data_IF_156366910048
#
_entry.id   IF_156366910048
#
_cell.length_a   1.000
_cell.length_b   1.000
_cell.length_c   1.000
_cell.angle_alpha   90.00
_cell.angle_beta   90.00
_cell.angle_gamma   90.00
#
_symmetry.space_group_name_H-M   'P 1'
#
loop_
_entity.id
_entity.type
_entity.pdbx_description
1 polymer ?
#
# COMPACT_ATOMS: atom_id res chain seq x y z
N UNK A 1 -61.14 -23.48 3.43
CA UNK A 1 -60.89 -23.58 1.64
C UNK A 1 -59.99 -22.57 1.69
N UNK A 2 -58.52 -22.47 1.62
CA UNK A 2 -57.53 -21.29 0.85
C UNK A 2 -58.34 -19.80 1.39
N UNK A 3 -57.27 -18.99 2.32
CA UNK A 3 -55.78 -17.99 1.54
C UNK A 3 -56.88 -16.77 0.40
N UNK A 4 -56.60 -15.76 0.83
CA UNK A 4 -55.80 -14.99 0.32
C UNK A 4 -55.62 -13.63 0.92
N UNK A 5 -54.53 -12.58 0.85
CA UNK A 5 -54.09 -11.61 1.73
C UNK A 5 -52.97 -12.19 2.60
N UNK A 6 -51.48 -12.48 1.57
CA UNK A 6 -49.88 -11.80 2.33
C UNK A 6 -49.31 -11.34 1.32
N UNK A 7 -48.41 -10.98 1.34
CA UNK A 7 -47.18 -10.23 0.35
C UNK A 7 -47.73 -9.20 -0.91
N UNK A 8 -47.52 -7.73 -0.32
CA UNK A 8 -46.85 -7.24 -1.22
C UNK A 8 -45.43 -6.43 -1.08
N UNK A 9 -44.67 -6.70 -0.59
CA UNK A 9 -43.55 -6.08 0.27
C UNK A 9 -42.39 -7.18 0.08
N UNK A 10 -41.54 -7.12 -1.67
CA UNK A 10 -40.59 -8.10 -1.45
C UNK A 10 -40.46 -8.31 -2.98
N UNK A 11 -39.65 -6.91 -3.43
CA UNK A 11 -39.11 -6.97 -4.80
C UNK A 11 -38.39 -5.56 -5.02
N UNK A 12 -37.47 -4.91 -4.05
CA UNK A 12 -36.68 -3.83 -4.15
C UNK A 12 -35.31 -4.09 -3.03
N UNK A 13 -35.06 -5.05 -2.56
CA UNK A 13 -33.99 -5.08 -2.12
C UNK A 13 -32.59 -6.26 -1.76
N UNK A 14 -32.51 -6.02 -3.13
CA UNK A 14 -31.70 -7.22 -3.78
C UNK A 14 -30.85 -6.42 -5.09
N UNK A 15 -30.49 -5.08 -5.17
CA UNK A 15 -29.67 -4.47 -6.16
C UNK A 15 -28.94 -3.27 -6.32
N UNK A 16 -28.76 -3.55 -4.57
CA UNK A 16 -27.57 -1.88 -4.54
C UNK A 16 -26.52 -2.22 -3.36
N UNK A 17 -25.72 -3.57 -3.21
CA UNK A 17 -24.64 -3.93 -2.47
C UNK A 17 -23.51 -3.45 -3.45
N UNK A 18 -23.56 -3.38 -4.96
CA UNK A 18 -22.61 -2.62 -5.42
C UNK A 18 -21.99 -1.08 -5.57
N UNK A 19 -22.24 -0.43 -4.78
CA UNK A 19 -21.73 1.12 -4.24
C UNK A 19 -21.79 1.05 -2.71
N UNK A 20 -21.03 0.50 -2.29
CA UNK A 20 -20.35 0.84 -0.69
C UNK A 20 -18.76 0.78 -0.72
N UNK A 21 -18.11 1.00 -1.97
CA UNK A 21 -16.96 1.70 -2.12
C UNK A 21 -16.75 3.61 -1.51
N UNK A 22 -17.35 3.80 -0.68
CA UNK A 22 -17.58 5.14 -0.41
C UNK A 22 -15.96 5.29 -0.01
N UNK A 23 -15.62 5.93 -0.87
CA UNK A 23 -14.24 7.02 -1.14
C UNK A 23 -14.30 7.66 -0.43
N UNK A 24 -13.31 7.72 0.53
CA UNK A 24 -13.56 8.49 2.24
C UNK A 24 -12.71 10.19 1.43
N UNK A 25 -13.15 11.13 2.34
CA UNK A 25 -13.91 12.72 1.82
C UNK A 25 -12.23 13.16 2.65
N UNK A 26 -11.00 13.50 1.56
CA UNK A 26 -10.02 14.71 1.82
C UNK A 26 -10.55 15.75 0.43
N UNK A 27 -11.84 15.46 -0.04
CA UNK A 27 -12.11 16.49 -1.53
C UNK A 27 -10.71 16.21 -2.58
N UNK A 28 -10.00 15.68 -2.50
CA UNK A 28 -8.87 15.61 -3.10
C UNK A 28 -9.42 13.78 -4.25
N UNK A 29 -10.51 13.81 -4.98
CA UNK A 29 -10.57 12.99 -5.33
C UNK A 29 -9.88 12.44 -6.72
N UNK A 30 -8.30 11.95 -6.53
CA UNK A 30 -7.72 11.48 -7.57
C UNK A 30 -8.62 10.86 -8.50
N UNK A 31 -8.78 11.79 -9.49
CA UNK A 31 -9.28 10.69 -10.95
C UNK A 31 -7.41 9.43 -11.53
N UNK A 32 -8.07 8.90 -11.37
CA UNK A 32 -6.73 7.82 -11.89
C UNK A 32 -6.85 7.22 -12.66
N UNK A 33 -6.22 7.46 -13.94
CA UNK A 33 -5.82 7.75 -15.02
C UNK A 33 -4.98 6.10 -14.91
N UNK A 34 -5.69 5.20 -15.29
CA UNK A 34 -4.86 3.77 -15.23
C UNK A 34 -3.88 3.30 -16.38
N UNK A 35 -3.34 4.23 -17.54
CA UNK A 35 -2.55 4.91 -18.54
C UNK A 35 -2.11 2.97 -19.44
N UNK A 36 -3.56 2.26 -19.69
CA UNK A 36 -3.64 1.17 -20.30
C UNK A 36 -3.36 0.08 -19.03
N UNK A 37 -3.23 0.41 -17.54
CA UNK A 37 -2.81 -1.37 -16.87
C UNK A 37 -4.47 -1.78 -16.74
N UNK A 38 -4.78 -2.86 -16.97
CA UNK A 38 -6.30 -3.16 -16.89
C UNK A 38 -6.99 -3.46 -15.96
N UNK A 39 -7.42 -3.85 -15.75
CA UNK A 39 -8.80 -4.32 -14.39
C UNK A 39 -8.94 -5.84 -14.32
N UNK A 40 -8.90 -6.55 -13.53
CA UNK A 40 -9.08 -8.19 -13.61
C UNK A 40 -10.60 -8.19 -12.38
N UNK A 41 -11.45 -9.59 -12.62
CA UNK A 41 -12.40 -10.26 -12.05
C UNK A 41 -11.36 -10.23 -10.92
N UNK A 42 -12.22 -10.05 -9.70
CA UNK A 42 -12.06 -10.15 -8.42
C UNK A 42 -13.00 -11.45 -8.13
N UNK A 43 -13.21 -12.11 -6.58
CA UNK A 43 -13.87 -13.06 -6.48
C UNK A 43 -15.08 -12.20 -5.68
N UNK A 44 -16.12 -12.56 -5.70
CA UNK A 44 -17.24 -11.86 -5.59
C UNK A 44 -17.62 -12.51 -3.89
N UNK A 45 -17.37 -13.82 -3.77
CA UNK A 45 -17.47 -14.44 -2.68
C UNK A 45 -16.58 -14.25 -1.05
N UNK A 46 -15.25 -13.66 -2.14
CA UNK A 46 -13.93 -13.48 -1.23
C UNK A 46 -13.84 -11.68 -1.41
N UNK A 47 -14.75 -10.90 -1.48
CA UNK A 47 -14.12 -9.27 -1.67
C UNK A 47 -12.86 -8.75 -1.02
N UNK A 48 -12.71 -9.25 -0.13
CA UNK A 48 -11.60 -8.61 0.99
C UNK A 48 -10.33 -9.47 1.22
N UNK A 49 -10.36 -10.84 0.58
CA UNK A 49 -9.67 -11.96 0.58
C UNK A 49 -8.57 -11.40 -0.47
N UNK A 50 -7.64 -10.61 -0.87
CA UNK A 50 -7.49 -10.10 -1.55
C UNK A 50 -6.42 -8.83 -0.77
N UNK A 51 -4.77 -9.20 -1.61
CA UNK A 51 -3.63 -8.60 -1.46
C UNK A 51 -4.48 -7.43 -2.36
N UNK A 52 -4.15 -6.04 -1.08
CA UNK A 52 -4.11 -5.29 -1.44
C UNK A 52 -2.84 -3.74 -1.38
N UNK A 53 -2.46 -3.27 -2.36
CA UNK A 53 -1.41 -2.72 -1.85
C UNK A 53 -1.48 -1.31 -1.93
N UNK A 54 -1.02 -0.90 -0.90
CA UNK A 54 -1.11 0.27 0.32
C UNK A 54 -0.10 1.22 0.23
N UNK A 55 0.09 2.40 -0.33
CA UNK A 55 0.39 3.33 -0.17
C UNK A 55 0.41 4.05 0.84
N UNK A 56 1.17 4.44 1.55
CA UNK A 56 1.08 5.93 2.90
C UNK A 56 1.19 7.47 2.18
N UNK A 57 0.53 7.85 2.56
CA UNK A 57 0.71 9.37 2.39
C UNK A 57 1.20 10.09 3.83
N UNK A 58 2.45 10.41 3.47
CA UNK A 58 2.78 11.53 4.60
C UNK A 58 3.43 13.03 3.87
N UNK A 59 3.21 13.71 5.46
CA UNK A 59 3.38 15.03 5.33
C UNK A 59 2.48 16.08 3.95
N UNK A 60 1.22 15.99 3.96
CA UNK A 60 0.44 16.31 3.05
C UNK A 60 0.32 17.84 2.75
N UNK A 61 1.12 18.22 4.15
CA UNK A 61 0.97 20.45 4.14
C UNK A 61 1.92 20.75 3.67
N UNK A 62 1.83 21.16 2.07
CA UNK A 62 3.30 21.42 1.53
C UNK A 62 2.73 21.90 0.44
N UNK A 63 1.47 22.29 0.10
CA UNK A 63 1.08 22.88 -1.03
C UNK A 63 1.54 21.90 -2.79
N UNK A 64 2.25 21.46 -2.80
CA UNK A 64 2.86 19.84 -4.26
C UNK A 64 2.28 18.86 -3.53
N UNK A 65 1.76 18.13 -4.42
CA UNK A 65 1.66 16.61 -4.08
C UNK A 65 3.05 16.21 -3.13
N UNK A 66 2.79 15.59 -2.13
CA UNK A 66 4.40 15.02 -1.20
C UNK A 66 4.69 14.23 -1.91
N UNK A 67 6.22 14.05 -1.73
CA UNK A 67 7.49 12.99 -2.27
C UNK A 67 6.49 11.97 -2.10
N UNK A 68 5.88 11.03 -1.37
CA UNK A 68 4.92 9.47 -1.41
C UNK A 68 4.31 9.89 -2.46
N UNK A 69 3.72 10.54 -3.28
CA UNK A 69 3.23 10.47 -4.49
C UNK A 69 3.93 11.03 -5.98
N UNK A 70 5.23 10.49 -5.69
CA UNK A 70 6.22 10.32 -6.74
C UNK A 70 5.50 8.96 -7.28
N UNK A 71 5.91 8.93 -8.41
CA UNK A 71 5.27 7.41 -9.60
C UNK A 71 3.56 7.33 -9.17
N UNK A 72 3.05 7.82 -8.50
CA UNK A 72 1.67 7.61 -8.21
C UNK A 72 0.40 8.06 -9.19
N UNK A 73 -0.76 7.36 -10.04
CA UNK A 73 -0.65 6.06 -9.25
C UNK A 73 -0.25 4.91 -10.34
N UNK A 74 0.85 5.42 -10.90
CA UNK A 74 1.45 4.12 -12.11
C UNK A 74 1.78 2.99 -11.71
N UNK A 75 3.02 3.52 -10.82
CA UNK A 75 3.91 2.20 -9.66
C UNK A 75 2.83 1.19 -9.19
N UNK A 76 1.98 1.93 -8.45
CA UNK A 76 0.65 1.20 -7.25
C UNK A 76 -0.08 0.47 -8.41
N UNK A 77 -0.64 0.65 -9.69
CA UNK A 77 -0.86 0.29 -10.43
C UNK A 77 -0.61 -1.28 -11.28
N UNK A 78 0.82 -1.04 -11.27
CA UNK A 78 1.75 -1.74 -12.20
C UNK A 78 2.11 -3.02 -11.33
N UNK A 79 2.39 -2.40 -9.88
CA UNK A 79 3.25 -3.70 -9.35
C UNK A 79 1.87 -4.66 -9.03
N UNK A 80 0.73 -3.99 -8.60
CA UNK A 80 -0.66 -4.61 -8.44
C UNK A 80 -0.80 -5.30 -9.96
N UNK A 81 -0.88 -5.39 -11.03
CA UNK A 81 -0.69 -6.17 -12.55
C UNK A 81 -0.14 -6.75 -12.28
N UNK A 82 1.11 -6.62 -11.97
CA UNK A 82 2.44 -7.86 -12.13
C UNK A 82 2.14 -8.44 -11.44
N UNK A 83 2.12 -8.54 -10.00
CA UNK A 83 2.03 -9.78 -9.04
C UNK A 83 0.82 -9.97 -9.35
N UNK A 84 -0.77 -9.58 -9.56
CA UNK A 84 -1.40 -10.61 -10.48
C UNK A 84 -0.99 -11.52 -11.54
N UNK A 85 -0.24 -11.01 -12.30
CA UNK A 85 0.38 -11.60 -13.75
C UNK A 85 1.68 -12.83 -13.65
N UNK A 86 1.99 -12.92 -12.34
CA UNK A 86 3.32 -13.53 -12.19
C UNK A 86 3.22 -14.70 -10.47
N UNK A 87 1.95 -14.28 -10.38
CA UNK A 87 1.80 -14.81 -9.17
C UNK A 87 -0.15 -15.45 -9.05
N UNK A 88 -0.25 -16.55 -8.08
CA UNK A 88 -1.42 -17.53 -8.09
C UNK A 88 -2.61 -16.41 -6.77
N UNK A 89 -1.50 -15.16 -6.43
CA UNK A 89 -2.12 -14.49 -5.18
C UNK A 89 -3.55 -13.50 -6.41
N UNK A 90 -4.68 -13.55 -5.57
CA UNK A 90 -5.88 -12.68 -5.08
C UNK A 90 -5.01 -11.55 -5.16
N UNK A 91 -5.12 -10.66 -5.94
CA UNK A 91 -4.49 -9.34 -6.01
C UNK A 91 -5.56 -7.82 -6.09
N UNK A 92 -5.88 -7.22 -5.45
CA UNK A 92 -7.01 -6.62 -5.95
C UNK A 92 -6.50 -5.32 -6.79
N UNK A 93 -7.02 -5.23 -7.96
CA UNK A 93 -6.98 -4.12 -9.05
C UNK A 93 -6.73 -2.73 -9.03
N UNK A 94 -7.50 -2.12 -7.68
CA UNK A 94 -7.36 -1.01 -7.04
C UNK A 94 -6.77 -0.77 -6.03
N UNK A 95 -5.40 -0.18 -6.16
CA UNK A 95 -4.52 0.07 -4.88
C UNK A 95 -4.94 1.02 -4.21
N UNK A 96 -4.82 1.47 -3.19
CA UNK A 96 -5.43 2.54 -2.25
C UNK A 96 -4.14 2.61 -1.38
N UNK A 97 -4.50 4.54 -0.79
CA UNK A 97 -3.59 5.50 -0.71
C UNK A 97 -4.28 5.60 1.24
N UNK A 98 -3.47 5.06 2.24
CA UNK A 98 -4.29 5.70 3.21
C UNK A 98 -2.59 6.13 3.95
N UNK A 99 -3.36 6.79 5.08
CA UNK A 99 -2.78 7.68 6.29
C UNK A 99 -2.19 6.94 7.24
N UNK A 100 -1.00 6.84 8.45
CA UNK A 100 -1.04 5.86 9.46
C UNK A 100 -1.97 6.28 10.13
N UNK A 101 -2.72 7.38 11.04
CA UNK A 101 -3.64 7.46 11.53
C UNK A 101 -4.79 6.74 11.72
N UNK A 102 -5.15 6.25 10.12
CA UNK A 102 -6.53 5.92 9.52
C UNK A 102 -6.56 4.37 10.15
N UNK A 103 -7.17 3.70 10.66
CA UNK A 103 -7.84 3.09 11.61
C UNK A 103 -7.98 1.33 10.48
N UNK A 104 -8.25 1.59 9.43
CA UNK A 104 -7.88 0.52 8.57
C UNK A 104 -6.59 -0.10 7.91
N UNK A 105 -5.27 1.02 8.40
CA UNK A 105 -4.12 0.19 8.58
C UNK A 105 -4.08 -0.75 8.47
N UNK A 106 -4.46 -1.48 9.69
CA UNK A 106 -4.44 -2.84 9.87
C UNK A 106 -5.16 -4.10 9.78
N UNK A 107 -5.99 -3.45 8.90
CA UNK A 107 -6.34 -5.11 7.67
C UNK A 107 -5.58 -5.09 6.45
N UNK A 108 -4.60 -4.11 6.35
CA UNK A 108 -3.29 -4.98 5.10
C UNK A 108 -1.73 -5.00 6.16
N UNK A 109 -1.75 -6.24 5.12
CA UNK A 109 -0.27 -7.06 6.04
C UNK A 109 0.88 -6.45 5.29
N UNK A 110 0.76 -5.42 4.28
CA UNK A 110 1.59 -4.56 3.31
C UNK A 110 1.38 -3.51 3.37
N UNK A 111 2.23 -2.41 3.51
CA UNK A 111 2.10 -0.99 2.78
C UNK A 111 3.08 -0.78 2.93
N UNK A 112 3.51 0.68 1.88
CA UNK A 112 4.39 1.18 0.88
C UNK A 112 4.66 2.56 1.27
N UNK A 113 5.93 3.30 1.46
CA UNK A 113 6.12 4.71 1.54
C UNK A 113 7.37 4.95 0.49
N UNK A 114 7.00 5.95 -0.82
CA UNK A 114 7.74 6.49 -1.30
C UNK A 114 8.13 7.72 -1.49
N UNK A 115 9.88 7.69 -1.82
CA UNK A 115 10.80 8.96 -1.60
C UNK A 115 10.81 9.40 -0.31
N UNK A 116 11.01 8.40 0.81
CA UNK A 116 10.74 8.72 2.41
C UNK A 116 11.81 9.39 2.82
N UNK A 117 13.22 9.50 2.29
CA UNK A 117 14.15 9.98 2.70
C UNK A 117 14.35 11.55 2.31
N UNK A 118 13.46 11.47 1.07
CA UNK A 118 13.26 12.99 0.53
C UNK A 118 14.37 13.95 0.05
N UNK A 119 15.21 14.50 -1.08
CA UNK A 119 15.64 15.60 -1.24
C UNK A 119 15.60 16.60 -1.03
N UNK A 120 16.39 17.38 -0.15
CA UNK A 120 16.29 18.83 0.67
C UNK A 120 15.02 19.19 1.64
N UNK A 121 14.86 18.47 2.86
CA UNK A 121 14.24 18.07 3.47
C UNK A 121 13.04 18.03 3.41
N UNK A 122 12.42 17.21 2.61
CA UNK A 122 10.86 17.26 2.45
C UNK A 122 10.41 15.68 2.53
N UNK A 123 11.03 14.61 3.17
CA UNK A 123 11.38 13.75 3.09
C UNK A 123 10.05 13.23 4.54
N UNK A 124 10.41 12.03 4.64
CA UNK A 124 9.25 11.53 5.79
C UNK A 124 9.63 12.23 7.03
N UNK A 125 8.87 12.68 7.60
CA UNK A 125 8.59 13.42 9.16
C UNK A 125 7.83 11.97 10.06
N UNK A 126 7.99 11.14 11.13
CA UNK A 126 6.85 10.85 11.82
C UNK A 126 6.89 11.77 13.06
N UNK A 127 5.75 11.67 13.32
CA UNK A 127 4.63 12.56 14.41
C UNK A 127 5.29 11.27 15.64
N UNK A 128 4.54 11.97 17.14
CA UNK A 128 5.14 10.58 18.18
C UNK A 128 4.29 9.62 17.83
N UNK A 129 3.22 10.04 17.34
CA UNK A 129 1.68 8.77 17.08
C UNK A 129 1.74 8.02 15.80
N UNK A 130 2.26 8.48 15.05
CA UNK A 130 2.77 7.55 13.81
C UNK A 130 4.05 7.04 14.32
N UNK A 131 5.11 7.20 14.63
CA UNK A 131 6.04 6.24 15.73
C UNK A 131 5.11 4.95 16.65
N UNK A 132 4.12 5.40 17.04
CA UNK A 132 3.72 4.57 18.23
C UNK A 132 2.81 3.37 17.24
N UNK A 133 2.23 4.35 16.26
CA UNK A 133 1.40 3.27 14.89
C UNK A 133 2.22 2.45 14.43
N UNK A 134 3.23 3.03 13.90
CA UNK A 134 3.90 2.13 12.91
C UNK A 134 4.48 0.86 13.92
N UNK A 135 4.89 1.16 15.02
CA UNK A 135 5.57 -0.06 15.55
C UNK A 135 4.60 -1.12 16.12
N UNK A 136 3.14 -0.40 16.40
CA UNK A 136 2.08 -1.39 16.77
C UNK A 136 1.98 -2.53 15.08
N UNK A 137 1.57 -1.76 14.26
CA UNK A 137 1.99 -2.46 13.03
C UNK A 137 3.16 -3.55 12.87
N UNK A 138 3.98 -3.19 13.12
CA UNK A 138 5.43 -4.15 12.71
C UNK A 138 5.12 -5.28 14.29
N UNK A 139 4.62 -5.02 15.59
CA UNK A 139 4.59 -6.15 16.24
C UNK A 139 3.29 -6.88 16.14
N UNK A 140 2.10 -6.44 15.09
CA UNK A 140 1.35 -7.22 15.21
C UNK A 140 1.64 -8.05 13.56
N UNK A 141 2.65 -8.31 12.65
CA UNK A 141 3.43 -9.09 11.55
C UNK A 141 2.94 -8.26 10.39
N UNK A 142 2.66 -6.85 10.45
CA UNK A 142 2.86 -6.24 9.27
C UNK A 142 4.25 -5.84 8.66
N UNK A 143 4.16 -5.45 7.27
CA UNK A 143 5.27 -5.44 6.86
C UNK A 143 5.35 -4.22 5.92
N UNK A 144 6.58 -3.49 5.84
CA UNK A 144 6.41 -1.77 5.32
C UNK A 144 7.74 -1.96 4.22
N UNK A 145 7.56 -1.42 2.41
CA UNK A 145 8.50 -1.47 2.30
C UNK A 145 8.52 0.12 1.69
N UNK A 146 9.83 0.43 1.90
CA UNK A 146 10.25 1.79 1.95
C UNK A 146 11.59 2.29 0.75
N UNK A 147 10.98 2.84 0.16
CA UNK A 147 11.77 3.16 -1.68
C UNK A 147 11.22 4.54 -2.02
N UNK A 148 12.20 5.37 -2.79
CA UNK A 148 13.12 5.41 -2.97
C UNK A 148 14.03 5.75 -2.29
N UNK A 149 15.55 5.71 -2.24
CA UNK A 149 16.75 6.38 -1.58
C UNK A 149 17.61 7.02 -2.47
N UNK A 150 17.90 8.01 -2.87
CA UNK A 150 18.97 8.36 -3.73
C UNK A 150 20.49 8.91 -3.13
N UNK A 151 20.99 7.80 -2.10
CA UNK A 151 22.61 7.60 -2.08
C UNK A 151 22.00 8.17 -0.01
N UNK A 152 23.51 8.14 0.85
CA UNK A 152 23.51 7.92 1.65
C UNK A 152 22.90 8.76 2.51
N UNK A 153 22.40 10.37 1.90
CA UNK A 153 22.06 11.19 2.83
C UNK A 153 20.50 11.26 3.01
N UNK A 154 19.91 10.57 1.88
CA UNK A 154 18.20 10.08 2.16
C UNK A 154 18.18 9.26 2.83
N UNK A 155 18.84 8.26 2.70
CA UNK A 155 18.70 7.02 3.45
C UNK A 155 19.17 6.96 5.40
N UNK A 156 20.54 8.46 5.33
CA UNK A 156 20.34 8.78 6.66
C UNK A 156 19.37 9.37 7.40
N UNK A 157 18.43 10.52 6.39
CA UNK A 157 17.11 11.29 6.83
C UNK A 157 15.68 10.02 7.34
N UNK A 158 16.02 9.07 6.23
CA UNK A 158 15.11 8.01 7.15
C UNK A 158 15.32 7.33 8.13
N UNK A 159 16.84 6.92 8.55
CA UNK A 159 16.92 6.07 9.62
C UNK A 159 16.84 6.76 10.88
N UNK A 160 17.00 8.69 10.60
CA UNK A 160 16.74 8.78 12.28
C UNK A 160 15.07 9.32 12.62
N UNK A 161 14.24 9.11 11.29
CA UNK A 161 13.18 8.20 11.33
C UNK A 161 12.31 6.94 11.91
N UNK A 162 13.15 6.23 11.29
CA UNK A 162 12.91 4.52 11.63
C UNK A 162 13.55 4.18 13.01
N UNK A 163 14.03 4.95 14.11
CA UNK A 163 14.61 4.87 15.23
C UNK A 163 13.41 5.29 16.02
N UNK A 164 12.56 6.28 15.52
CA UNK A 164 11.71 6.48 16.38
C UNK A 164 10.95 6.12 16.43
N UNK A 165 10.28 4.59 15.44
CA UNK A 165 9.99 3.72 15.82
C UNK A 165 10.46 2.60 16.41
N UNK A 166 11.80 2.42 16.15
CA UNK A 166 12.50 1.13 16.82
C UNK A 166 13.82 1.88 17.18
N UNK A 167 14.14 2.41 18.55
CA UNK A 167 15.29 3.27 18.92
C UNK A 167 16.31 1.72 19.19
N UNK A 168 16.13 0.70 19.90
CA UNK A 168 16.56 -0.19 19.90
C UNK A 168 16.86 -0.92 18.97
N UNK A 169 16.82 -0.90 18.24
CA UNK A 169 16.65 -1.56 16.88
C UNK A 169 17.89 -1.19 15.86
N UNK A 170 18.83 -1.80 14.71
CA UNK A 170 19.85 -1.44 14.21
C UNK A 170 19.14 -2.14 12.83
N UNK A 171 19.15 -1.60 11.41
CA UNK A 171 19.17 -1.91 10.37
C UNK A 171 20.05 -2.63 10.21
N UNK A 172 19.77 -3.88 9.92
CA UNK A 172 20.47 -5.15 9.14
C UNK A 172 20.78 -5.44 7.61
N UNK A 173 22.06 -5.16 6.90
CA UNK A 173 22.22 -5.92 5.68
C UNK A 173 21.95 -7.52 5.64
N UNK A 174 20.41 -7.81 4.78
CA UNK A 174 20.53 -9.05 4.52
C UNK A 174 21.19 -9.92 3.37
N UNK A 175 21.74 -10.96 3.91
CA UNK A 175 22.61 -12.02 3.46
C UNK A 175 21.73 -12.21 2.05
N UNK A 176 22.27 -12.64 0.52
CA UNK A 176 21.40 -12.66 -0.94
C UNK A 176 21.46 -13.77 -0.31
N UNK A 177 21.50 -15.03 0.38
CA UNK A 177 20.81 -16.59 0.83
C UNK A 177 19.58 -16.07 1.59
N UNK A 178 19.21 -15.12 1.98
CA UNK A 178 18.00 -14.98 2.61
C UNK A 178 16.58 -15.46 2.02
N UNK A 179 15.28 -16.01 2.51
CA UNK A 179 14.14 -16.33 1.76
C UNK A 179 13.75 -15.39 0.56
N UNK A 180 13.84 -14.27 1.14
CA UNK A 180 13.30 -12.56 0.17
C UNK A 180 13.57 -12.83 -1.07
N UNK A 181 14.71 -13.42 -1.15
CA UNK A 181 15.84 -13.07 -2.83
C UNK A 181 15.53 -14.40 -3.44
N UNK A 182 14.58 -15.32 -2.78
CA UNK A 182 14.00 -16.89 -3.42
C UNK A 182 12.67 -16.77 -3.48
N UNK A 183 11.93 -16.03 -3.02
CA UNK A 183 10.64 -16.55 -2.91
C UNK A 183 9.97 -16.67 -4.00
N UNK A 184 9.39 -15.93 -5.24
CA UNK A 184 9.05 -16.03 -6.74
C UNK A 184 10.07 -16.31 -7.53
N UNK A 185 10.78 -15.27 -7.63
CA UNK A 185 12.39 -15.53 -8.34
C UNK A 185 13.33 -16.04 -7.65
N UNK A 186 14.33 -16.53 -7.85
CA UNK A 186 15.40 -16.89 -7.63
C UNK A 186 16.81 -15.94 -7.83
N UNK A 187 17.11 -14.79 -7.12
CA UNK A 187 18.02 -13.91 -7.02
C UNK A 187 19.17 -14.34 -6.72
N UNK A 188 20.55 -14.60 -7.83
CA UNK A 188 21.60 -15.30 -7.30
C UNK A 188 22.39 -13.68 -7.60
N UNK A 189 23.31 -14.63 -6.26
CA UNK A 189 24.25 -13.18 -5.64
C UNK A 189 25.02 -12.77 -7.00
N UNK A 190 25.27 -13.19 -7.98
CA UNK A 190 25.49 -12.64 -9.79
C UNK A 190 24.97 -11.25 -9.88
N UNK A 191 23.49 -11.14 -9.64
CA UNK A 191 22.35 -11.07 -10.53
C UNK A 191 22.27 -9.05 -9.66
N UNK A 192 22.17 -8.50 -10.44
CA UNK A 192 22.68 -6.88 -10.40
C UNK A 192 21.17 -6.66 -9.80
N UNK A 193 20.43 -6.18 -8.78
CA UNK A 193 19.31 -6.09 -7.80
C UNK A 193 19.14 -4.40 -7.88
N UNK A 194 20.23 -3.85 -8.77
CA UNK A 194 20.20 -2.30 -9.49
C UNK A 194 19.18 -1.98 -9.87
N UNK A 195 18.02 -1.45 -9.72
CA UNK A 195 17.06 -0.87 -10.73
C UNK A 195 18.01 0.42 -12.00
N UNK A 196 17.96 -0.14 -12.86
CA UNK A 196 18.30 1.17 -14.04
C UNK A 196 18.33 1.98 -13.74
N UNK A 197 18.85 2.86 -13.92
CA UNK A 197 18.91 4.37 -13.86
C UNK A 197 18.70 4.84 -15.51
N UNK A 198 17.34 5.20 -15.93
CA UNK A 198 17.00 6.20 -17.56
C UNK A 198 17.40 7.45 -17.33
#
# INVERSE_FOLDING_TARGET
MRRFLLFLFGLLSLSTTASAQRRFDDGTEFIIDRRGVPTWKVDTDFPDDLFTFVRIRYNPYGGRRGKWATDYPDSDLNFSYRLHQLTSLKVNPNPIVLDLDNPKLFDYPFIYFCEPGGAWGNGLEFTQEDAVTLRKYFDNGGFAMFDDFWGEEEWHAFYLEIRKVFPDREPVDLDREHPIFHCVYDLRKTDNLQVPAI
#
